data_IF_990730402439
#
_entry.id   IF_990730402439
#
_cell.length_a   1.000
_cell.length_b   1.000
_cell.length_c   1.000
_cell.angle_alpha   90.00
_cell.angle_beta   90.00
_cell.angle_gamma   90.00
#
_symmetry.space_group_name_H-M   'P 1'
#
loop_
_entity.id
_entity.type
_entity.pdbx_description
1 polymer ?
#
# COMPACT_ATOMS: atom_id res chain seq x y z
N UNK A 1 -36.97 30.60 21.31
CA UNK A 1 -37.74 29.77 21.33
C UNK A 1 -36.28 29.59 20.16
N UNK A 2 -36.15 27.72 20.24
CA UNK A 2 -35.21 27.11 19.57
C UNK A 2 -35.48 26.44 18.92
N UNK A 3 -35.16 27.10 17.71
CA UNK A 3 -35.36 25.74 16.14
C UNK A 3 -34.28 24.90 16.47
N UNK A 4 -33.74 23.89 16.86
CA UNK A 4 -32.68 22.95 15.93
C UNK A 4 -33.35 22.22 15.21
N UNK A 5 -33.07 22.77 14.14
CA UNK A 5 -32.84 21.91 13.39
C UNK A 5 -31.56 20.92 13.17
N UNK A 6 -31.51 19.26 13.86
CA UNK A 6 -30.71 18.64 13.62
C UNK A 6 -31.44 17.62 12.19
N UNK A 7 -30.37 18.15 11.48
CA UNK A 7 -30.41 17.21 9.95
C UNK A 7 -29.54 16.14 10.73
N UNK A 8 -29.89 15.27 11.41
CA UNK A 8 -29.01 13.60 11.44
C UNK A 8 -29.45 13.05 9.92
N UNK A 9 -28.29 13.62 9.50
CA UNK A 9 -27.93 12.72 7.86
C UNK A 9 -27.43 11.38 8.52
N UNK A 10 -28.39 10.71 8.45
CA UNK A 10 -28.28 9.77 7.93
C UNK A 10 -27.52 8.64 7.18
N UNK A 11 -26.20 9.01 6.52
CA UNK A 11 -25.42 8.06 6.02
C UNK A 11 -25.23 7.16 6.16
N UNK A 12 -26.55 6.55 5.86
CA UNK A 12 -26.04 4.83 5.88
C UNK A 12 -25.22 4.43 4.66
N UNK A 13 -23.67 3.24 5.75
CA UNK A 13 -22.28 3.36 4.82
C UNK A 13 -23.31 2.39 3.97
N UNK A 14 -22.59 2.87 3.08
CA UNK A 14 -22.94 2.18 1.57
C UNK A 14 -22.30 0.56 1.87
N UNK A 15 -22.88 -0.42 1.87
CA UNK A 15 -22.37 -1.49 2.26
C UNK A 15 -21.62 -2.07 0.93
N UNK A 16 -21.62 -1.56 -0.11
CA UNK A 16 -21.14 -1.77 -1.40
C UNK A 16 -19.65 -2.39 -1.13
N UNK A 17 -18.73 -0.95 -0.74
CA UNK A 17 -17.55 -1.46 -0.71
C UNK A 17 -17.11 -2.67 0.35
N UNK A 18 -18.09 -2.85 1.62
CA UNK A 18 -17.42 -3.91 2.57
C UNK A 18 -17.69 -5.30 1.48
N UNK A 19 -18.73 -5.13 0.81
CA UNK A 19 -19.45 -6.57 0.58
C UNK A 19 -18.24 -6.82 -1.33
N UNK A 20 -17.84 -5.41 -1.61
CA UNK A 20 -16.86 -5.54 -2.96
C UNK A 20 -15.58 -6.15 -2.28
N UNK A 21 -15.24 -5.34 -1.42
CA UNK A 21 -13.89 -6.04 -0.12
C UNK A 21 -13.90 -7.62 -0.05
N UNK A 22 -15.34 -8.22 0.48
CA UNK A 22 -15.84 -9.84 1.06
C UNK A 22 -15.23 -10.54 -0.54
N UNK A 23 -16.60 -10.17 -1.71
CA UNK A 23 -16.44 -10.79 -3.07
C UNK A 23 -14.49 -10.99 -3.44
N UNK A 24 -13.94 -10.09 -3.21
CA UNK A 24 -12.67 -9.45 -3.91
C UNK A 24 -11.85 -10.76 -3.25
N UNK A 25 -12.03 -11.07 -1.71
CA UNK A 25 -11.20 -11.94 -0.97
C UNK A 25 -11.12 -13.09 -1.38
N UNK A 26 -12.89 -13.21 -1.33
CA UNK A 26 -13.32 -15.10 -1.62
C UNK A 26 -12.88 -15.39 -3.39
N UNK A 27 -12.82 -14.62 -3.83
CA UNK A 27 -12.27 -14.43 -5.28
C UNK A 27 -10.81 -14.97 -5.95
N UNK A 28 -10.33 -14.36 -4.46
CA UNK A 28 -8.81 -14.49 -4.44
C UNK A 28 -8.31 -15.88 -4.17
N UNK A 29 -9.05 -16.33 -3.07
CA UNK A 29 -8.92 -17.63 -2.11
C UNK A 29 -8.73 -18.88 -3.00
N UNK A 30 -9.89 -18.43 -4.34
CA UNK A 30 -10.15 -19.18 -5.15
C UNK A 30 -9.06 -19.47 -6.24
N UNK A 31 -8.78 -17.81 -6.65
CA UNK A 31 -7.65 -18.03 -8.24
C UNK A 31 -6.39 -18.31 -8.24
N UNK A 32 -6.17 -17.84 -6.44
CA UNK A 32 -4.23 -17.31 -6.13
C UNK A 32 -3.96 -18.65 -5.77
N UNK A 33 -2.50 -19.14 -5.96
CA UNK A 33 -2.40 -20.03 -5.39
C UNK A 33 -2.65 -19.95 -3.46
N UNK A 34 -2.27 -21.01 -2.90
CA UNK A 34 -2.64 -20.87 -1.44
C UNK A 34 -1.37 -20.32 -0.61
N UNK A 35 0.16 -20.55 -0.94
CA UNK A 35 0.99 -20.18 -0.23
C UNK A 35 0.78 -18.64 -1.00
N UNK A 36 0.69 -18.00 -1.53
CA UNK A 36 0.78 -16.18 -2.03
C UNK A 36 -0.52 -15.47 -1.04
N UNK A 37 -1.67 -16.75 -1.37
CA UNK A 37 -2.88 -15.85 -1.02
C UNK A 37 -2.80 -15.88 0.46
N UNK A 38 -2.08 -17.06 1.51
CA UNK A 38 -1.95 -16.71 3.31
C UNK A 38 -0.51 -15.77 3.09
N UNK A 39 0.02 -15.53 2.40
CA UNK A 39 1.51 -14.34 2.32
C UNK A 39 0.26 -12.68 2.56
N UNK A 40 -0.42 -13.01 1.04
CA UNK A 40 -1.36 -11.58 1.63
C UNK A 40 -2.10 -11.17 2.20
N UNK A 41 -2.70 -12.44 2.54
CA UNK A 41 -3.51 -11.66 3.89
C UNK A 41 -2.98 -11.87 5.61
N UNK A 42 -1.52 -12.55 5.26
CA UNK A 42 -0.81 -12.01 6.32
C UNK A 42 -0.49 -10.47 6.66
N UNK A 43 0.18 -10.63 5.39
CA UNK A 43 0.96 -8.89 5.21
C UNK A 43 -0.32 -8.09 5.40
N UNK A 44 -1.52 -7.92 4.90
CA UNK A 44 -2.78 -7.23 4.66
C UNK A 44 -3.07 -6.87 6.44
N UNK A 45 -2.91 -8.02 7.09
CA UNK A 45 -3.70 -8.02 8.16
C UNK A 45 -2.16 -7.36 9.15
N UNK A 46 -0.95 -7.41 8.97
CA UNK A 46 -0.19 -6.79 10.03
C UNK A 46 -0.35 -5.37 9.43
N UNK A 47 -0.75 -5.06 7.75
CA UNK A 47 -0.49 -3.76 7.51
C UNK A 47 -1.76 -2.36 9.03
N UNK A 48 -2.93 -3.60 8.73
CA UNK A 48 -4.74 -3.18 9.97
C UNK A 48 -3.98 -2.95 10.98
N UNK A 49 -3.55 -3.99 11.73
CA UNK A 49 -2.47 -3.95 13.04
C UNK A 49 -1.94 -3.08 13.38
N UNK A 50 -0.71 -2.33 12.47
CA UNK A 50 -0.05 -1.34 12.45
C UNK A 50 -1.11 0.02 12.50
N UNK A 51 -2.26 0.00 12.31
CA UNK A 51 -3.53 1.27 12.01
C UNK A 51 -3.07 2.04 10.81
N UNK A 52 -2.34 1.35 9.90
CA UNK A 52 -2.24 1.64 8.46
C UNK A 52 -0.78 2.92 8.12
N UNK A 53 -1.02 3.18 6.86
CA UNK A 53 0.10 4.18 6.30
C UNK A 53 1.27 3.86 5.91
N UNK A 54 2.09 4.45 6.11
CA UNK A 54 3.67 3.63 5.71
C UNK A 54 3.98 2.79 6.33
N UNK A 55 4.15 1.71 6.34
CA UNK A 55 4.40 0.25 6.47
C UNK A 55 5.74 -0.72 5.87
N UNK A 56 6.95 -0.37 6.54
CA UNK A 56 7.94 -1.27 5.83
C UNK A 56 7.87 -3.18 6.29
N UNK A 57 7.38 -3.63 5.05
CA UNK A 57 6.71 -5.30 5.09
C UNK A 57 8.84 -5.56 5.46
N UNK A 58 8.83 -6.51 6.14
CA UNK A 58 10.06 -7.54 6.44
C UNK A 58 9.58 -8.79 5.65
N UNK A 59 10.22 -9.13 5.01
CA UNK A 59 9.61 -10.52 4.08
C UNK A 59 11.14 -11.29 4.37
N UNK A 60 10.94 -12.73 4.60
CA UNK A 60 12.36 -13.57 4.76
C UNK A 60 12.13 -13.67 3.26
N UNK A 61 13.27 -15.08 2.95
CA UNK A 61 13.35 -15.20 1.45
C UNK A 61 12.73 -16.03 0.98
N UNK A 62 11.79 -17.04 1.38
CA UNK A 62 10.94 -17.51 0.82
C UNK A 62 9.50 -16.82 0.84
N UNK A 63 9.31 -15.96 1.53
CA UNK A 63 8.30 -14.93 1.62
C UNK A 63 8.51 -14.39 0.53
N UNK A 64 9.75 -13.30 0.32
CA UNK A 64 10.06 -12.69 -0.62
C UNK A 64 9.66 -13.20 -2.34
N UNK A 65 10.26 -14.61 -2.60
CA UNK A 65 9.94 -15.57 -3.68
C UNK A 65 8.38 -15.55 -3.76
N UNK A 66 7.70 -15.43 -2.76
CA UNK A 66 5.98 -15.95 -2.97
C UNK A 66 5.89 -14.24 -3.42
N UNK A 67 6.46 -12.68 -3.12
CA UNK A 67 5.52 -11.96 -3.29
C UNK A 67 6.09 -11.42 -4.28
N UNK A 68 5.71 -11.64 -5.11
CA UNK A 68 5.29 -12.00 -6.44
C UNK A 68 5.34 -9.98 -7.08
N UNK A 69 5.17 -10.32 -7.86
CA UNK A 69 4.20 -8.43 -9.20
C UNK A 69 3.19 -8.71 -9.23
N UNK A 70 2.44 -9.62 -9.08
CA UNK A 70 1.01 -10.07 -9.18
C UNK A 70 0.32 -9.95 -7.91
N UNK A 71 1.36 -10.75 -6.45
CA UNK A 71 0.54 -10.56 -5.32
C UNK A 71 0.85 -9.07 -4.79
N UNK A 72 1.96 -8.35 -5.16
CA UNK A 72 1.60 -7.07 -4.79
C UNK A 72 0.53 -6.08 -5.43
N UNK A 73 0.24 -6.06 -6.85
CA UNK A 73 -0.91 -5.93 -7.07
C UNK A 73 -2.41 -5.80 -6.28
N UNK A 74 -2.53 -7.13 -6.34
CA UNK A 74 -3.96 -7.82 -5.28
C UNK A 74 -3.93 -6.88 -4.10
N UNK A 75 -2.84 -6.56 -3.57
CA UNK A 75 -2.21 -6.19 -2.11
C UNK A 75 -2.56 -4.69 -2.17
N UNK A 76 -2.28 -4.26 -3.28
CA UNK A 76 -2.73 -2.70 -3.25
C UNK A 76 -4.32 -2.55 -4.01
N UNK A 77 -4.69 -3.62 -4.75
CA UNK A 77 -6.51 -3.58 -4.72
C UNK A 77 -7.13 -3.75 -3.57
N UNK A 78 -6.77 -4.86 -2.51
CA UNK A 78 -7.35 -4.66 -1.21
C UNK A 78 -6.99 -3.28 -0.57
N UNK A 79 -6.29 -2.77 -0.89
CA UNK A 79 -6.01 -1.75 0.22
C UNK A 79 -6.71 -0.46 -0.54
N UNK A 80 -7.10 -0.63 -1.61
CA UNK A 80 -7.91 0.80 -1.98
C UNK A 80 -9.49 0.02 -1.51
N UNK A 81 -9.61 -1.25 -1.69
CA UNK A 81 -11.52 -1.26 -1.30
C UNK A 81 -11.58 -1.45 0.35
N UNK A 82 -10.33 -1.47 1.39
CA UNK A 82 -9.99 -1.34 2.66
C UNK A 82 -10.12 0.30 3.23
N UNK A 83 -10.00 0.87 2.31
CA UNK A 83 -9.41 2.17 2.74
C UNK A 83 -11.22 3.33 2.05
N UNK A 84 -11.81 2.53 1.55
CA UNK A 84 -13.20 2.93 1.10
C UNK A 84 -14.12 2.15 1.91
N UNK A 85 -13.60 1.75 2.84
CA UNK A 85 -14.89 1.62 4.08
C UNK A 85 -14.09 2.90 5.25
N UNK A 86 -13.55 3.66 5.03
CA UNK A 86 -13.38 4.94 5.51
C UNK A 86 -14.74 5.75 5.00
N UNK A 87 -15.24 6.65 5.84
CA UNK A 87 -16.38 7.29 5.72
C UNK A 87 -15.51 8.60 4.87
N UNK A 88 -16.10 9.06 3.66
CA UNK A 88 -15.58 9.84 2.74
C UNK A 88 -14.41 9.56 1.99
N UNK A 89 -14.21 8.34 2.02
CA UNK A 89 -13.37 7.89 0.84
C UNK A 89 -13.53 6.48 0.14
N UNK A 90 -14.62 6.66 -0.22
CA UNK A 90 -15.30 5.44 -1.01
C UNK A 90 -14.71 5.24 -2.56
N UNK A 91 -14.62 6.79 -3.12
CA UNK A 91 -13.78 6.61 -4.40
C UNK A 91 -12.55 5.70 -4.47
N UNK A 92 -12.11 5.59 -3.23
CA UNK A 92 -10.99 4.62 -3.22
C UNK A 92 -11.10 3.03 -3.80
N UNK A 93 -12.13 2.61 -3.62
CA UNK A 93 -12.81 1.72 -4.52
C UNK A 93 -13.20 1.27 -5.62
N UNK A 94 -12.44 2.52 -6.70
CA UNK A 94 -12.74 2.52 -8.32
C UNK A 94 -11.30 3.07 -8.25
N UNK A 95 -10.63 2.85 -7.62
CA UNK A 95 -9.06 3.21 -8.38
C UNK A 95 -8.38 1.82 -8.84
N UNK A 96 -7.25 2.15 -9.81
CA UNK A 96 -6.76 1.03 -10.14
C UNK A 96 -5.17 1.05 -9.90
N UNK A 97 -4.94 -0.01 -10.09
CA UNK A 97 -3.24 -0.42 -9.84
C UNK A 97 -2.44 0.03 -11.25
N UNK A 98 -1.73 1.10 -11.47
CA UNK A 98 -1.04 1.28 -12.36
C UNK A 98 0.36 1.03 -11.88
N UNK A 99 1.36 0.29 -13.20
CA UNK A 99 2.60 0.09 -13.03
C UNK A 99 3.02 1.32 -13.86
N UNK A 100 4.40 1.86 -12.60
CA UNK A 100 4.78 2.84 -12.79
C UNK A 100 6.72 2.28 -13.68
N UNK A 101 6.60 1.27 -13.91
CA UNK A 101 8.16 0.92 -14.28
C UNK A 101 9.43 1.29 -12.88
N UNK A 102 10.47 1.06 -13.16
CA UNK A 102 12.08 1.28 -12.83
C UNK A 102 11.98 2.97 -12.92
N UNK A 103 12.59 3.39 -11.84
CA UNK A 103 13.44 5.04 -11.27
C UNK A 103 14.70 4.45 -11.25
N UNK A 104 15.89 5.35 -10.82
CA UNK A 104 17.02 5.05 -10.76
C UNK A 104 17.56 3.86 -9.02
N UNK A 105 16.13 4.29 -8.06
CA UNK A 105 16.66 3.83 -6.27
C UNK A 105 15.06 3.30 -6.18
N UNK A 106 13.85 3.87 -6.99
CA UNK A 106 12.96 2.68 -6.92
C UNK A 106 12.59 1.52 -7.95
N UNK A 107 12.93 0.23 -7.96
CA UNK A 107 12.09 -0.97 -8.94
C UNK A 107 11.10 -1.42 -8.46
N UNK A 108 10.56 -1.73 -9.86
CA UNK A 108 9.32 -2.36 -10.30
C UNK A 108 7.66 -1.72 -9.45
N UNK A 109 8.07 -0.45 -9.33
CA UNK A 109 6.94 0.84 -8.76
C UNK A 109 5.45 0.41 -8.69
N UNK A 110 4.73 0.20 -7.91
CA UNK A 110 3.56 0.11 -8.52
C UNK A 110 2.67 0.95 -7.87
N UNK A 111 1.36 1.50 -8.12
CA UNK A 111 0.46 2.39 -7.05
C UNK A 111 -1.07 2.54 -7.60
N UNK A 112 -1.84 2.43 -6.17
CA UNK A 112 -2.92 2.72 -6.48
C UNK A 112 -3.21 4.54 -6.98
N UNK A 113 -3.95 4.34 -8.17
CA UNK A 113 -4.63 5.93 -8.54
C UNK A 113 -6.07 5.84 -9.18
N UNK A 114 -6.36 7.16 -9.60
CA UNK A 114 -7.47 7.32 -10.16
C UNK A 114 -7.38 6.79 -11.52
N UNK A 115 -8.78 6.11 -12.17
CA UNK A 115 -8.56 5.46 -13.47
C UNK A 115 -8.48 6.44 -14.79
N UNK A 116 -8.06 8.00 -14.57
CA UNK A 116 -7.86 9.14 -14.72
C UNK A 116 -6.17 9.39 -15.14
N UNK A 117 -5.81 9.10 -13.83
CA UNK A 117 -4.15 9.15 -13.71
C UNK A 117 -3.19 7.96 -14.46
N UNK A 118 -4.11 6.89 -14.18
CA UNK A 118 -3.86 5.71 -14.88
C UNK A 118 -3.26 5.83 -16.51
N UNK A 119 -4.62 6.54 -17.43
CA UNK A 119 -4.41 6.72 -18.36
C UNK A 119 -3.66 7.75 -18.75
N UNK A 120 -3.33 8.41 -18.33
CA UNK A 120 -2.48 9.52 -18.59
C UNK A 120 -0.56 9.53 -18.44
N UNK A 121 -0.08 9.08 -19.12
CA UNK A 121 1.20 8.58 -18.92
C UNK A 121 2.40 9.58 -18.58
N UNK A 122 1.74 11.06 -18.70
CA UNK A 122 2.56 12.21 -18.06
C UNK A 122 2.58 12.50 -16.43
N UNK A 123 1.76 12.09 -16.16
CA UNK A 123 1.60 11.76 -14.75
C UNK A 123 2.32 10.78 -14.28
N UNK A 124 1.68 9.99 -14.99
CA UNK A 124 2.33 8.43 -14.37
C UNK A 124 3.75 8.56 -14.11
N UNK A 125 4.64 9.11 -14.96
CA UNK A 125 6.27 9.39 -15.19
C UNK A 125 6.29 10.52 -13.55
N UNK A 126 5.66 11.68 -13.64
CA UNK A 126 5.91 12.31 -12.39
C UNK A 126 5.69 12.10 -11.42
N UNK A 127 4.91 10.78 -10.95
CA UNK A 127 4.79 10.30 -10.26
C UNK A 127 5.81 9.12 -9.47
N UNK A 128 6.25 8.52 -10.76
CA UNK A 128 7.42 7.71 -10.58
C UNK A 128 8.71 8.56 -10.38
N UNK A 129 8.65 9.38 -10.80
CA UNK A 129 10.43 10.45 -10.55
C UNK A 129 10.10 11.46 -9.49
N UNK A 130 8.80 11.29 -8.47
CA UNK A 130 8.51 11.46 -6.80
C UNK A 130 8.93 10.57 -5.79
N UNK A 131 8.56 9.56 -6.49
CA UNK A 131 8.54 7.94 -5.59
C UNK A 131 9.62 7.85 -5.69
N UNK A 132 10.88 7.72 -6.95
CA UNK A 132 12.21 7.36 -6.85
C UNK A 132 13.02 8.20 -6.03
N UNK A 133 13.27 9.44 -6.65
CA UNK A 133 13.68 10.76 -5.53
C UNK A 133 13.37 10.56 -4.56
N UNK A 134 12.29 10.30 -3.36
CA UNK A 134 12.05 9.79 -2.46
C UNK A 134 12.58 8.65 -2.04
N UNK A 135 12.57 7.82 -2.58
CA UNK A 135 13.66 6.69 -2.28
C UNK A 135 14.75 7.10 -2.30
N UNK A 136 15.75 7.44 -3.58
CA UNK A 136 17.06 8.10 -3.12
C UNK A 136 17.61 9.15 -1.83
N UNK A 137 16.43 10.14 -1.54
CA UNK A 137 17.01 10.90 -0.14
C UNK A 137 16.57 9.80 1.02
N UNK A 138 15.91 8.77 1.27
CA UNK A 138 16.04 7.60 2.26
C UNK A 138 17.42 6.89 2.05
N UNK A 139 17.79 6.49 1.17
CA UNK A 139 18.66 5.78 1.26
C UNK A 139 20.12 6.66 1.32
N UNK A 140 20.06 7.91 1.27
CA UNK A 140 20.90 8.69 1.61
C UNK A 140 21.11 9.07 2.96
N UNK A 141 19.78 9.17 3.70
CA UNK A 141 19.31 9.75 5.02
C UNK A 141 20.15 8.09 6.04
N UNK A 142 19.52 6.96 5.15
CA UNK A 142 19.96 5.88 5.70
C UNK A 142 21.90 5.69 5.86
N UNK A 143 22.46 5.86 4.72
CA UNK A 143 23.91 5.93 4.78
C UNK A 143 24.05 7.26 5.88
N UNK A 144 23.88 8.06 5.74
CA UNK A 144 24.52 9.23 6.65
C UNK A 144 24.30 8.63 8.17
N UNK A 145 23.20 8.42 8.64
CA UNK A 145 22.73 8.03 10.01
C UNK A 145 23.69 6.44 10.25
N UNK A 146 24.19 5.64 9.11
CA UNK A 146 25.16 4.40 9.51
C UNK A 146 26.32 5.05 9.82
N UNK A 147 27.00 6.05 8.89
CA UNK A 147 28.31 6.86 9.53
C UNK A 147 27.92 7.58 10.45
N UNK A 148 26.90 8.45 11.16
CA UNK A 148 27.10 8.57 12.27
C UNK A 148 27.43 8.28 13.59
N UNK A 149 26.56 6.56 13.26
CA UNK A 149 26.52 4.87 14.23
C UNK A 149 28.03 4.98 14.65
N UNK A 150 28.77 5.02 12.91
CA UNK A 150 30.18 4.38 13.50
C UNK A 150 31.11 5.39 13.83
N UNK A 151 30.71 6.38 13.37
CA UNK A 151 31.86 7.37 13.97
C UNK A 151 31.56 7.59 15.28
N UNK A 152 30.57 7.18 16.37
CA UNK A 152 29.66 7.16 17.62
C UNK A 152 30.40 5.96 18.64
N UNK A 153 30.59 5.19 17.87
CA UNK A 153 30.92 3.65 18.38
C UNK A 153 29.50 3.33 18.37
N UNK A 154 28.39 3.74 18.39
CA UNK A 154 27.07 2.98 17.96
C UNK A 154 26.56 2.36 16.96
N UNK A 155 27.62 1.52 16.06
CA UNK A 155 27.13 0.69 14.93
C UNK A 155 27.30 -0.78 16.09
N UNK A 156 25.70 -0.97 15.74
CA UNK A 156 25.57 -2.79 16.12
C UNK A 156 26.45 -3.72 14.58
N UNK A 157 27.43 -3.78 15.85
CA UNK A 157 28.46 -5.34 14.85
C UNK A 157 27.12 -6.71 15.13
N UNK A 158 26.60 -6.87 14.37
CA UNK A 158 25.99 -8.25 14.18
C UNK A 158 27.22 -8.99 14.45
N UNK A 159 27.32 -9.86 15.53
CA UNK A 159 28.68 -10.74 15.61
C UNK A 159 28.12 -11.85 15.38
N UNK A 160 28.88 -12.76 14.74
CA UNK A 160 28.32 -13.63 13.47
C UNK A 160 27.45 -15.28 13.95
#
# INVERSE_FOLDING_TARGET
MTDSEHEDGDAVPSELPALRLKLYIESLQVLMPEPQFKLLMDVLRGYIELGGGRVAVKLDDEERELFTPAVQRELLVLLGLLGALTPGHEERADRVVADLGDGEWAKEVMSLVPPEVAADPTRLREMRDRLDAAAGRRASDRAAVEEIARASGMAVTEED
#
